data_IF_969564618482
#
_entry.id   IF_969564618482
#
_cell.length_a   1.000
_cell.length_b   1.000
_cell.length_c   1.000
_cell.angle_alpha   90.00
_cell.angle_beta   90.00
_cell.angle_gamma   90.00
#
_symmetry.space_group_name_H-M   'P 1'
#
loop_
_entity.id
_entity.type
_entity.pdbx_description
1 polymer ?
#
# COMPACT_ATOMS: atom_id res chain seq x y z
N UNK A 1 24.71 18.64 -13.51
CA UNK A 1 23.77 18.14 -14.10
C UNK A 1 23.87 17.35 -14.27
N UNK A 2 23.64 16.03 -14.07
CA UNK A 2 23.78 14.34 -14.12
C UNK A 2 22.48 14.27 -15.05
N UNK A 3 22.62 13.68 -16.39
CA UNK A 3 21.82 13.39 -17.28
C UNK A 3 21.22 11.86 -16.10
N UNK A 4 19.67 12.34 -15.96
CA UNK A 4 18.69 10.91 -15.65
C UNK A 4 18.56 10.33 -16.57
N UNK A 5 19.09 8.79 -16.11
CA UNK A 5 19.03 7.58 -17.07
C UNK A 5 17.31 7.41 -16.77
N UNK A 6 16.98 7.75 -17.91
CA UNK A 6 15.37 8.03 -18.25
C UNK A 6 14.96 6.53 -18.68
N UNK A 7 15.48 5.87 -18.75
CA UNK A 7 15.40 4.30 -19.13
C UNK A 7 13.93 3.71 -18.98
N UNK A 8 13.42 3.07 -19.88
CA UNK A 8 12.07 2.80 -19.64
C UNK A 8 12.19 1.24 -18.34
N UNK A 9 10.80 0.80 -18.31
CA UNK A 9 11.43 -0.09 -16.67
C UNK A 9 11.66 -1.72 -17.52
N UNK A 10 11.70 -1.70 -18.40
CA UNK A 10 11.91 -2.92 -19.70
C UNK A 10 13.42 -2.85 -19.72
N UNK A 11 13.84 -1.99 -20.18
CA UNK A 11 15.19 -1.57 -20.33
C UNK A 11 16.06 -1.73 -18.62
N UNK A 12 15.23 -1.09 -17.61
CA UNK A 12 16.26 -1.45 -16.76
C UNK A 12 15.91 -3.17 -15.87
N UNK A 13 14.86 -3.53 -16.25
CA UNK A 13 14.62 -5.11 -16.11
C UNK A 13 16.11 -6.27 -17.10
N UNK A 14 16.29 -5.70 -17.73
CA UNK A 14 17.21 -6.15 -18.82
C UNK A 14 18.92 -6.05 -18.56
N UNK A 15 18.99 -4.63 -17.42
CA UNK A 15 20.36 -4.58 -17.07
C UNK A 15 20.55 -4.47 -15.59
N UNK A 16 19.46 -5.70 -14.70
CA UNK A 16 18.94 -5.75 -13.23
C UNK A 16 19.57 -7.73 -13.04
N UNK A 17 20.37 -8.22 -14.28
CA UNK A 17 20.89 -8.90 -14.19
C UNK A 17 20.06 -10.33 -15.13
N UNK A 18 20.63 -11.80 -14.41
CA UNK A 18 19.91 -12.80 -15.29
C UNK A 18 18.38 -12.75 -14.91
N UNK A 19 18.02 -12.63 -16.10
CA UNK A 19 16.31 -12.58 -16.38
C UNK A 19 15.69 -13.54 -16.24
N UNK A 20 16.52 -14.84 -16.68
CA UNK A 20 16.38 -16.25 -16.71
C UNK A 20 16.05 -17.10 -15.46
N UNK A 21 16.43 -16.66 -14.20
CA UNK A 21 16.62 -17.10 -12.84
C UNK A 21 15.54 -16.16 -11.88
N UNK A 22 14.65 -15.44 -12.79
CA UNK A 22 13.71 -14.41 -11.94
C UNK A 22 11.97 -14.73 -12.56
N UNK A 23 11.20 -14.83 -11.57
CA UNK A 23 10.04 -14.64 -12.01
C UNK A 23 8.80 -13.85 -11.65
N UNK A 24 7.50 -13.69 -12.03
CA UNK A 24 6.59 -13.30 -11.48
C UNK A 24 5.45 -14.55 -11.38
N UNK A 25 5.06 -14.91 -10.30
CA UNK A 25 4.15 -16.15 -9.22
C UNK A 25 3.16 -15.27 -9.10
N UNK A 26 1.61 -15.53 -10.16
CA UNK A 26 0.53 -15.28 -9.78
C UNK A 26 -0.23 -16.29 -9.25
N UNK A 27 -1.20 -16.23 -8.43
CA UNK A 27 -1.94 -17.74 -7.94
C UNK A 27 -2.24 -18.81 -8.61
N UNK A 28 -2.38 -18.43 -10.27
CA UNK A 28 -3.09 -19.70 -11.28
C UNK A 28 -2.03 -19.42 -12.28
N UNK A 29 -0.83 -18.74 -12.60
CA UNK A 29 -0.47 -18.65 -13.75
C UNK A 29 1.19 -17.93 -13.06
N UNK A 30 2.41 -18.34 -13.66
CA UNK A 30 3.77 -17.56 -13.42
C UNK A 30 4.49 -17.35 -14.94
N UNK A 31 5.60 -16.31 -14.72
CA UNK A 31 6.09 -16.32 -15.59
C UNK A 31 7.75 -15.76 -15.49
N UNK A 32 8.70 -16.37 -15.81
CA UNK A 32 10.22 -16.26 -15.95
C UNK A 32 9.94 -15.29 -16.76
N UNK A 33 10.80 -13.76 -16.16
CA UNK A 33 11.05 -12.73 -16.60
C UNK A 33 11.88 -12.61 -18.15
N UNK A 34 12.83 -13.60 -18.34
CA UNK A 34 13.33 -13.61 -19.49
C UNK A 34 12.79 -14.26 -20.81
N UNK A 35 11.16 -15.00 -20.27
CA UNK A 35 10.24 -15.01 -21.37
C UNK A 35 9.83 -14.13 -21.82
N UNK A 36 9.30 -13.10 -21.28
CA UNK A 36 8.99 -11.66 -21.44
C UNK A 36 9.75 -10.78 -22.39
N UNK A 37 11.33 -11.21 -22.30
CA UNK A 37 12.28 -10.76 -23.86
C UNK A 37 11.53 -11.12 -24.84
N UNK A 38 11.44 -12.12 -25.30
CA UNK A 38 11.05 -12.81 -26.19
C UNK A 38 9.59 -13.17 -26.81
N UNK A 39 8.88 -12.76 -25.31
CA UNK A 39 7.40 -12.56 -25.81
C UNK A 39 6.51 -11.81 -25.62
N UNK A 40 5.20 -11.57 -25.37
CA UNK A 40 4.25 -10.27 -24.96
C UNK A 40 3.00 -10.79 -24.53
N UNK A 41 2.67 -10.27 -23.26
CA UNK A 41 1.46 -10.61 -22.87
C UNK A 41 0.37 -9.90 -23.55
N UNK A 42 0.53 -8.40 -24.54
CA UNK A 42 -0.59 -7.59 -25.33
C UNK A 42 -0.59 -8.69 -26.71
N UNK A 43 -0.41 -9.73 -26.84
CA UNK A 43 -0.78 -10.52 -28.26
C UNK A 43 -0.24 -9.76 -29.22
N UNK A 44 0.95 -9.22 -29.29
CA UNK A 44 2.14 -8.28 -30.31
C UNK A 44 1.14 -7.06 -30.44
N UNK A 45 0.26 -6.76 -29.65
CA UNK A 45 -0.49 -5.76 -30.10
C UNK A 45 -0.07 -4.06 -29.49
N UNK A 46 0.80 -4.06 -28.75
CA UNK A 46 1.81 -3.42 -28.10
C UNK A 46 2.05 -2.25 -28.76
N UNK A 47 2.50 -1.84 -30.07
CA UNK A 47 2.27 -0.78 -31.23
C UNK A 47 0.97 0.51 -30.98
N UNK A 48 -0.35 -0.57 -31.23
CA UNK A 48 -1.94 -0.12 -31.08
C UNK A 48 -1.48 0.91 -29.82
N UNK A 49 -0.89 0.87 -28.83
CA UNK A 49 -0.96 1.67 -27.58
C UNK A 49 0.23 2.62 -27.22
N UNK A 50 1.25 2.88 -28.40
CA UNK A 50 2.10 3.67 -28.22
C UNK A 50 1.46 4.90 -28.43
N UNK A 51 2.44 6.03 -27.30
CA UNK A 51 1.92 7.59 -27.41
C UNK A 51 0.11 7.44 -26.93
N UNK A 52 -0.40 6.64 -26.53
CA UNK A 52 -2.21 6.55 -26.25
C UNK A 52 -1.93 6.50 -24.49
N UNK A 53 -2.92 7.20 -23.82
CA UNK A 53 -3.34 7.05 -22.38
C UNK A 53 -4.06 5.67 -21.85
N UNK A 54 -3.35 4.73 -21.65
CA UNK A 54 -3.98 3.54 -21.74
C UNK A 54 -4.68 3.41 -20.04
N UNK A 55 -5.83 2.51 -19.80
CA UNK A 55 -6.32 1.94 -18.76
C UNK A 55 -5.74 1.15 -18.50
N UNK A 56 -5.05 0.36 -17.29
CA UNK A 56 -4.93 -1.19 -17.64
C UNK A 56 -5.85 -1.44 -15.90
N UNK A 57 -7.18 -1.86 -16.58
CA UNK A 57 -8.18 -2.93 -15.58
C UNK A 57 -8.17 -4.27 -15.90
N UNK A 58 -7.48 -4.85 -15.42
CA UNK A 58 -7.40 -6.31 -15.03
C UNK A 58 -8.02 -7.14 -13.70
N UNK A 59 -8.10 -8.46 -13.83
CA UNK A 59 -8.78 -9.22 -12.46
C UNK A 59 -7.60 -9.66 -11.46
N UNK A 60 -6.44 -10.25 -12.77
CA UNK A 60 -5.21 -10.61 -12.13
C UNK A 60 -4.23 -9.92 -11.84
N UNK A 61 -3.26 -9.55 -10.87
CA UNK A 61 -1.99 -9.15 -10.36
C UNK A 61 -0.72 -9.54 -11.32
N UNK A 62 -0.96 -10.65 -11.85
CA UNK A 62 0.38 -11.12 -12.66
C UNK A 62 0.02 -10.48 -14.64
N UNK A 63 -1.51 -10.62 -14.90
CA UNK A 63 -1.30 -9.71 -15.85
C UNK A 63 -1.34 -8.19 -16.03
N UNK A 64 -1.84 -7.73 -14.87
CA UNK A 64 -1.45 -6.28 -14.46
C UNK A 64 0.41 -6.21 -14.66
N UNK A 65 0.87 -6.51 -13.93
CA UNK A 65 2.24 -6.51 -13.71
C UNK A 65 2.82 -6.77 -14.93
N UNK A 66 2.46 -7.68 -16.03
CA UNK A 66 3.04 -7.67 -17.84
C UNK A 66 2.81 -6.78 -18.37
N UNK A 67 1.85 -6.32 -18.42
CA UNK A 67 1.54 -4.93 -19.29
C UNK A 67 1.85 -3.68 -18.44
N UNK A 68 2.08 -3.77 -17.24
CA UNK A 68 2.81 -2.24 -16.93
C UNK A 68 4.53 -2.21 -17.39
N UNK A 69 5.16 -3.76 -17.27
CA UNK A 69 6.62 -3.52 -17.55
C UNK A 69 6.46 -3.54 -18.97
N UNK A 70 5.69 -3.79 -20.10
CA UNK A 70 5.27 -3.58 -21.50
C UNK A 70 4.79 -2.10 -22.21
N UNK A 71 3.88 -1.40 -21.24
CA UNK A 71 3.55 -0.32 -21.78
C UNK A 71 4.91 0.93 -21.33
N UNK A 72 5.45 0.89 -19.99
CA UNK A 72 6.21 1.80 -19.53
C UNK A 72 7.00 2.27 -20.82
N UNK A 73 7.74 3.82 -21.30
CA UNK A 73 8.01 4.04 -22.10
C UNK A 73 7.60 3.92 -23.39
N UNK A 74 6.43 3.01 -24.14
CA UNK A 74 5.70 3.24 -25.23
C UNK A 74 3.84 3.78 -24.93
N UNK A 75 3.55 3.59 -24.02
CA UNK A 75 2.34 4.44 -23.93
C UNK A 75 2.55 5.73 -23.10
N UNK A 76 1.82 7.01 -23.50
CA UNK A 76 2.10 8.33 -22.99
C UNK A 76 1.74 8.13 -21.38
N UNK A 77 0.81 7.57 -20.99
CA UNK A 77 0.17 7.61 -19.54
C UNK A 77 -0.51 5.98 -19.58
N UNK A 78 0.28 5.32 -17.94
CA UNK A 78 -0.55 4.41 -17.72
C UNK A 78 -1.59 4.80 -16.58
N UNK A 79 -3.04 4.53 -16.55
CA UNK A 79 -3.62 4.19 -15.38
C UNK A 79 -3.77 3.19 -14.80
N UNK A 80 -3.83 2.89 -13.41
CA UNK A 80 -4.02 2.24 -12.74
C UNK A 80 -5.37 2.39 -12.73
N UNK A 81 -6.09 0.71 -12.67
CA UNK A 81 -7.53 0.86 -12.07
C UNK A 81 -7.49 -0.47 -11.31
N UNK A 82 -7.23 -0.13 -9.76
CA UNK A 82 -7.51 -1.16 -8.89
C UNK A 82 -8.52 -1.60 -8.77
N UNK A 83 -8.69 -2.99 -8.22
CA UNK A 83 -10.20 -4.16 -8.40
C UNK A 83 -11.42 -3.35 -7.71
N UNK A 84 -11.50 -2.71 -6.85
CA UNK A 84 -12.67 -2.42 -6.12
C UNK A 84 -12.73 -1.16 -6.49
N UNK A 85 -12.45 -0.23 -7.98
CA UNK A 85 -12.75 0.47 -8.36
C UNK A 85 -14.60 0.84 -8.97
N UNK A 86 -14.85 1.51 -8.21
CA UNK A 86 -16.58 1.93 -8.13
C UNK A 86 -16.67 2.10 -9.43
N UNK A 87 -18.18 0.92 -10.41
CA UNK A 87 -18.07 1.17 -11.68
C UNK A 87 -18.56 2.92 -12.06
N UNK A 88 -19.58 3.95 -10.94
CA UNK A 88 -19.54 5.02 -10.81
C UNK A 88 -18.16 5.83 -11.45
N UNK A 89 -17.50 5.45 -10.56
CA UNK A 89 -16.32 6.46 -10.86
C UNK A 89 -15.60 6.20 -12.37
N UNK A 90 -15.81 5.17 -13.03
CA UNK A 90 -15.28 4.38 -14.11
C UNK A 90 -15.39 6.11 -15.19
N UNK A 91 -16.43 6.58 -15.79
CA UNK A 91 -16.39 7.67 -16.98
C UNK A 91 -15.77 9.31 -16.28
N UNK A 92 -15.32 9.03 -14.81
CA UNK A 92 -14.80 10.53 -14.06
C UNK A 92 -13.23 10.18 -14.77
N UNK A 93 -13.00 8.64 -14.53
CA UNK A 93 -11.43 8.48 -14.56
C UNK A 93 -10.49 8.20 -16.10
N UNK A 94 -11.97 7.58 -16.95
CA UNK A 94 -11.70 7.94 -18.30
C UNK A 94 -11.52 9.37 -18.72
N UNK A 95 -12.39 10.37 -18.50
CA UNK A 95 -11.95 11.57 -19.21
C UNK A 95 -11.23 12.17 -18.38
N UNK A 96 -11.03 12.13 -17.05
CA UNK A 96 -10.06 12.82 -16.59
C UNK A 96 -8.37 12.70 -16.94
N UNK A 97 -8.65 11.40 -17.07
CA UNK A 97 -7.02 11.09 -17.94
C UNK A 97 -6.99 11.21 -19.52
N UNK A 98 -7.93 11.58 -20.12
CA UNK A 98 -7.80 11.51 -21.29
C UNK A 98 -7.61 9.93 -21.69
N UNK A 99 -8.53 8.87 -21.39
CA UNK A 99 -8.08 7.34 -21.70
C UNK A 99 -8.41 7.00 -23.10
N UNK A 100 -7.64 6.61 -23.91
CA UNK A 100 -7.51 6.39 -25.68
C UNK A 100 -8.13 4.90 -25.72
N UNK A 101 -7.34 3.83 -24.48
CA UNK A 101 -7.29 2.32 -24.91
C UNK A 101 -7.34 1.70 -23.35
N UNK A 102 -7.85 0.87 -23.42
CA UNK A 102 -8.17 -0.18 -22.54
C UNK A 102 -7.50 -1.72 -22.46
N UNK A 103 -6.26 -1.96 -21.60
CA UNK A 103 -5.85 -3.04 -21.08
C UNK A 103 -6.45 -3.79 -20.18
N UNK A 104 -7.08 -5.28 -20.72
CA UNK A 104 -7.63 -6.27 -19.42
C UNK A 104 -7.29 -7.50 -19.79
N UNK A 105 -7.71 -8.34 -18.75
CA UNK A 105 -7.97 -9.73 -19.45
C UNK A 105 -8.64 -10.50 -19.65
N UNK A 106 -9.83 -9.57 -19.06
CA UNK A 106 -11.39 -9.36 -19.36
C UNK A 106 -11.87 -10.15 -20.83
N UNK A 107 -12.79 -10.71 -20.88
CA UNK A 107 -12.92 -11.57 -22.84
C UNK A 107 -13.53 -9.77 -23.14
N UNK A 108 -13.90 -9.04 -22.60
CA UNK A 108 -14.84 -7.60 -22.94
C UNK A 108 -14.60 -6.89 -22.12
N UNK A 109 -14.41 -5.27 -22.76
CA UNK A 109 -14.64 -3.95 -21.78
C UNK A 109 -16.27 -4.01 -21.18
N UNK A 110 -15.58 -3.65 -19.80
CA UNK A 110 -16.90 -3.22 -18.76
C UNK A 110 -18.17 -2.25 -19.45
N UNK A 111 -19.60 -2.59 -18.92
CA UNK A 111 -20.20 -1.37 -19.91
C UNK A 111 -19.74 0.39 -19.24
N UNK A 112 -19.43 0.69 -18.52
CA UNK A 112 -18.36 2.27 -18.52
C UNK A 112 -17.46 2.31 -19.08
N UNK A 113 -16.34 1.31 -19.64
CA UNK A 113 -15.43 1.06 -20.51
C UNK A 113 -15.40 1.02 -21.77
N UNK A 114 -16.84 0.77 -22.36
CA UNK A 114 -17.26 0.46 -24.07
C UNK A 114 -16.70 1.44 -24.85
N UNK A 115 -17.08 2.77 -24.52
CA UNK A 115 -16.72 3.82 -25.43
C UNK A 115 -15.16 4.19 -25.58
N UNK A 116 -13.99 3.13 -24.94
CA UNK A 116 -13.14 3.30 -25.04
C UNK A 116 -12.01 2.95 -26.04
N UNK A 117 -11.60 3.66 -27.63
CA UNK A 117 -11.34 3.31 -28.84
C UNK A 117 -10.90 2.29 -28.90
N UNK A 118 -9.75 2.27 -27.80
CA UNK A 118 -8.75 0.42 -28.49
C UNK A 118 -9.03 -0.39 -27.45
N UNK A 119 -9.26 -1.82 -27.27
CA UNK A 119 -9.36 -2.94 -26.38
C UNK A 119 -8.28 -3.68 -26.53
N UNK A 120 -7.35 -3.91 -25.54
CA UNK A 120 -6.44 -4.91 -26.54
C UNK A 120 -6.36 -6.10 -25.01
N UNK A 121 -6.15 -7.01 -25.28
CA UNK A 121 -6.65 -8.17 -24.44
C UNK A 121 -4.94 -8.75 -23.76
N UNK A 122 -5.15 -8.65 -22.34
CA UNK A 122 -3.38 -9.07 -22.10
C UNK A 122 -3.66 -10.68 -21.27
N UNK A 123 -2.60 -11.37 -21.45
CA UNK A 123 -2.89 -12.53 -20.54
C UNK A 123 -1.26 -13.39 -20.18
N UNK A 124 -1.32 -14.04 -19.09
CA UNK A 124 0.35 -14.26 -18.66
C UNK A 124 0.41 -15.40 -20.04
N UNK A 125 -0.06 -16.24 -20.89
CA UNK A 125 0.41 -16.53 -22.17
C UNK A 125 1.20 -15.43 -22.79
N UNK A 126 2.23 -15.87 -23.57
CA UNK A 126 2.74 -14.84 -24.02
C UNK A 126 2.94 -15.28 -25.54
N UNK A 127 2.07 -14.46 -25.97
CA UNK A 127 2.49 -14.35 -27.73
C UNK A 127 3.81 -14.02 -28.19
N UNK A 128 4.32 -15.52 -28.78
CA UNK A 128 5.89 -15.29 -29.87
C UNK A 128 5.78 -13.82 -30.52
N UNK A 129 7.13 -13.40 -30.36
CA UNK A 129 7.74 -12.13 -31.40
C UNK A 129 7.58 -10.83 -30.23
N UNK A 130 8.50 -10.32 -29.90
CA UNK A 130 8.24 -9.37 -28.84
C UNK A 130 8.28 -7.70 -29.94
N UNK A 131 7.58 -7.18 -30.06
CA UNK A 131 7.75 -5.76 -31.00
C UNK A 131 9.04 -5.42 -30.19
N UNK A 132 9.72 -4.26 -30.95
CA UNK A 132 10.74 -3.86 -30.33
C UNK A 132 9.97 -2.63 -29.48
N UNK A 133 10.97 -2.85 -28.16
CA UNK A 133 10.47 -2.27 -26.98
C UNK A 133 11.09 -0.76 -27.57
N UNK A 134 11.35 0.05 -28.22
CA UNK A 134 11.62 1.43 -27.83
C UNK A 134 11.10 2.41 -27.48
N UNK A 135 11.52 2.46 -26.07
CA UNK A 135 11.10 3.70 -25.29
C UNK A 135 10.90 5.38 -26.59
N UNK A 136 9.90 5.47 -26.89
CA UNK A 136 9.70 7.02 -27.12
C UNK A 136 8.76 8.02 -26.60
N UNK A 137 8.49 7.78 -24.96
CA UNK A 137 7.63 8.36 -23.98
C UNK A 137 8.12 8.63 -22.61
N UNK A 138 8.48 9.44 -21.93
CA UNK A 138 8.64 9.33 -20.23
C UNK A 138 7.22 9.49 -19.92
N UNK A 139 6.78 8.00 -19.55
CA UNK A 139 5.00 7.28 -19.36
C UNK A 139 4.83 8.22 -18.08
N UNK A 140 3.45 8.67 -18.22
CA UNK A 140 3.05 9.29 -16.64
C UNK A 140 1.95 7.72 -16.36
N UNK A 141 2.36 7.37 -14.94
CA UNK A 141 1.68 6.62 -13.98
C UNK A 141 0.87 7.17 -13.44
N UNK A 142 -0.58 7.05 -13.59
CA UNK A 142 -1.70 7.64 -12.78
C UNK A 142 -1.97 6.27 -11.83
N UNK A 143 -2.03 6.85 -10.48
CA UNK A 143 -2.64 6.07 -9.25
C UNK A 143 -3.76 6.81 -8.77
N UNK A 144 -4.50 5.90 -8.31
CA UNK A 144 -5.96 6.55 -7.58
C UNK A 144 -5.84 6.12 -6.48
N UNK A 145 -6.36 7.78 -5.70
CA UNK A 145 -6.69 7.38 -4.14
C UNK A 145 -8.04 7.83 -4.10
N UNK A 146 -8.64 7.13 -2.84
CA UNK A 146 -9.76 7.10 -1.99
C UNK A 146 -9.99 8.89 -2.00
N UNK A 147 -10.41 9.65 -2.60
CA UNK A 147 -11.16 11.29 -2.39
C UNK A 147 -11.52 11.38 -0.78
N UNK A 148 -11.73 11.88 0.63
CA UNK A 148 -12.25 12.58 1.26
C UNK A 148 -14.08 12.53 0.65
N UNK A 149 -14.09 13.35 -0.69
CA UNK A 149 -15.46 14.04 -1.33
C UNK A 149 -16.13 13.20 -2.26
N UNK A 150 -15.57 11.56 -2.13
CA UNK A 150 -16.42 11.06 -3.67
C UNK A 150 -15.55 10.64 -4.67
N UNK A 151 -15.27 11.27 -5.17
CA UNK A 151 -14.92 10.81 -6.89
C UNK A 151 -13.00 10.85 -6.35
N UNK A 152 -12.55 9.90 -6.84
CA UNK A 152 -11.18 9.24 -6.79
C UNK A 152 -9.92 10.48 -7.19
N UNK A 153 -9.35 10.80 -6.52
CA UNK A 153 -7.79 11.84 -6.75
C UNK A 153 -7.37 11.17 -7.80
N UNK A 154 -6.91 11.42 -9.13
CA UNK A 154 -5.50 10.80 -10.30
C UNK A 154 -4.39 11.67 -9.69
N UNK A 155 -3.62 11.09 -9.42
CA UNK A 155 -2.27 11.42 -8.90
C UNK A 155 -0.90 10.87 -10.06
N UNK A 156 -0.28 11.98 -10.44
CA UNK A 156 0.72 11.34 -11.69
C UNK A 156 1.99 11.70 -11.13
N UNK A 157 2.93 10.33 -11.49
CA UNK A 157 3.87 9.47 -11.24
C UNK A 157 4.65 9.73 -12.75
N UNK A 158 6.19 9.74 -12.67
CA UNK A 158 6.92 9.02 -13.73
C UNK A 158 7.84 8.23 -13.12
N UNK A 159 8.59 6.67 -13.76
CA UNK A 159 9.33 5.96 -13.30
C UNK A 159 10.23 6.40 -11.88
N UNK A 160 10.87 7.46 -12.64
CA UNK A 160 12.38 8.17 -11.73
C UNK A 160 11.28 8.66 -10.09
N UNK A 161 10.12 8.77 -10.37
CA UNK A 161 9.14 9.33 -8.92
C UNK A 161 9.27 8.27 -8.23
N UNK A 162 8.18 7.18 -8.63
CA UNK A 162 8.08 5.88 -8.36
C UNK A 162 9.09 5.41 -7.78
N UNK A 163 10.69 4.95 -8.27
CA UNK A 163 11.31 4.36 -8.45
C UNK A 163 13.01 4.59 -7.80
N UNK A 164 12.70 6.56 -7.04
CA UNK A 164 13.84 7.00 -6.99
C UNK A 164 14.39 6.86 -5.49
N UNK A 165 13.40 6.13 -4.40
CA UNK A 165 13.49 5.32 -3.61
C UNK A 165 14.60 4.21 -3.40
N UNK A 166 14.90 3.05 -4.72
CA UNK A 166 14.67 2.18 -5.14
C UNK A 166 16.55 2.32 -4.96
N UNK A 167 17.52 1.52 -5.06
CA UNK A 167 18.40 0.69 -5.42
C UNK A 167 18.84 0.92 -6.39
N UNK A 168 19.73 0.56 -7.64
CA UNK A 168 19.92 -0.39 -8.84
C UNK A 168 21.03 -1.18 -8.01
N UNK A 169 20.78 -2.64 -7.96
CA UNK A 169 21.74 -3.45 -8.40
C UNK A 169 22.45 -3.36 -8.85
N UNK A 170 24.04 -2.95 -8.55
CA UNK A 170 24.94 -3.53 -9.91
C UNK A 170 25.94 -4.71 -9.46
N UNK A 171 25.27 -5.54 -8.34
CA UNK A 171 25.98 -6.84 -8.25
C UNK A 171 25.13 -7.57 -7.89
N UNK A 172 25.13 -8.92 -8.51
CA UNK A 172 23.97 -9.95 -8.40
C UNK A 172 24.35 -10.26 -6.77
N UNK A 173 23.25 -9.86 -6.37
CA UNK A 173 22.68 -9.87 -4.76
C UNK A 173 21.98 -11.55 -4.68
N UNK A 174 22.35 -12.07 -3.85
CA UNK A 174 21.50 -13.24 -3.82
C UNK A 174 19.54 -13.02 -3.78
N UNK A 175 19.44 -14.22 -4.57
CA UNK A 175 18.03 -14.69 -5.49
C UNK A 175 16.97 -13.70 -4.23
N UNK A 176 16.62 -12.40 -3.99
CA UNK A 176 15.21 -12.02 -3.25
C UNK A 176 14.37 -12.72 -3.88
N UNK A 177 13.27 -13.08 -3.03
CA UNK A 177 12.03 -13.54 -3.79
C UNK A 177 11.04 -12.74 -2.63
N UNK A 178 10.98 -11.28 -3.64
CA UNK A 178 9.59 -10.36 -2.95
C UNK A 178 8.21 -10.81 -2.57
N UNK A 179 7.40 -10.64 -1.95
CA UNK A 179 6.17 -10.67 -2.18
C UNK A 179 5.58 -9.26 -1.34
N UNK A 180 3.84 -9.45 -1.30
CA UNK A 180 3.43 -8.57 -0.57
C UNK A 180 2.02 -8.27 -0.23
N UNK A 181 1.30 -8.41 0.65
CA UNK A 181 -0.24 -8.45 1.03
C UNK A 181 -0.69 -7.24 0.05
N UNK A 182 -0.10 -6.23 -0.55
CA UNK A 182 -0.87 -5.11 -1.66
C UNK A 182 -1.38 -5.44 -2.58
N UNK A 183 -2.22 -5.04 -3.36
CA UNK A 183 -2.44 -4.78 -4.60
C UNK A 183 -1.62 -4.12 -5.49
N UNK A 184 -1.03 -4.48 -5.97
CA UNK A 184 0.30 -3.68 -7.26
C UNK A 184 -0.76 -3.15 -8.01
N UNK A 185 -1.41 -2.60 -8.08
CA UNK A 185 -2.43 -1.59 -8.59
C UNK A 185 -2.44 -0.08 -7.85
N UNK A 186 -2.37 0.01 -6.37
CA UNK A 186 -1.91 0.88 -5.52
C UNK A 186 -0.48 1.17 -5.48
N UNK A 187 -0.44 2.23 -4.70
CA UNK A 187 1.06 2.69 -4.58
C UNK A 187 2.02 1.55 -3.77
N UNK A 188 1.27 1.27 -2.45
CA UNK A 188 2.18 0.70 -1.45
C UNK A 188 2.82 -1.03 -2.47
N UNK A 189 1.85 -1.24 -3.33
CA UNK A 189 2.16 -2.61 -3.82
C UNK A 189 3.07 -2.41 -5.15
N UNK A 190 2.68 -1.46 -5.99
CA UNK A 190 3.22 -0.88 -7.00
C UNK A 190 5.18 -0.82 -6.65
N UNK A 191 5.82 -0.25 -5.29
CA UNK A 191 6.38 0.25 -5.10
C UNK A 191 6.92 -1.54 -4.89
N UNK A 192 6.35 -2.53 -4.47
CA UNK A 192 7.02 -4.01 -4.21
C UNK A 192 7.47 -4.63 -5.35
N UNK A 193 6.60 -4.13 -6.48
CA UNK A 193 6.52 -4.78 -7.57
C UNK A 193 7.66 -4.16 -8.27
N UNK A 194 8.36 -2.75 -8.17
CA UNK A 194 9.24 -1.87 -8.59
C UNK A 194 10.59 -2.16 -8.06
N UNK A 195 10.40 -2.84 -6.45
CA UNK A 195 11.63 -3.40 -5.99
C UNK A 195 11.92 -4.17 -6.26
N UNK A 196 11.28 -5.15 -6.34
CA UNK A 196 11.42 -6.90 -6.60
C UNK A 196 12.43 -6.59 -8.35
N UNK A 197 11.36 -5.96 -9.13
CA UNK A 197 11.69 -5.71 -10.89
C UNK A 197 13.44 -5.50 -10.82
N UNK A 198 13.20 -3.88 -10.16
CA UNK A 198 14.72 -3.07 -10.38
C UNK A 198 15.92 -3.58 -9.03
N UNK A 199 15.44 -4.55 -8.28
CA UNK A 199 16.31 -5.03 -7.27
C UNK A 199 16.94 -6.02 -7.58
N UNK A 200 16.70 -6.79 -9.11
CA UNK A 200 17.09 -8.05 -9.41
C UNK A 200 16.53 -9.10 -8.84
N UNK A 201 15.31 -9.21 -7.87
CA UNK A 201 14.77 -10.55 -7.21
C UNK A 201 13.66 -10.36 -8.49
N UNK A 202 12.92 -11.82 -7.78
CA UNK A 202 11.80 -12.50 -7.87
C UNK A 202 10.52 -11.85 -7.25
N UNK A 203 9.49 -11.94 -7.82
CA UNK A 203 8.13 -11.63 -6.75
C UNK A 203 7.14 -12.60 -6.88
N UNK A 204 6.15 -12.98 -5.62
CA UNK A 204 5.22 -13.53 -5.42
C UNK A 204 3.85 -12.86 -5.11
N UNK A 205 2.82 -13.01 -6.24
CA UNK A 205 2.01 -11.83 -6.07
C UNK A 205 0.62 -12.57 -5.47
N UNK A 206 0.15 -11.60 -4.41
CA UNK A 206 -1.20 -12.01 -4.24
C UNK A 206 -2.35 -12.15 -4.99
N UNK A 207 -3.47 -12.48 -4.30
CA UNK A 207 -4.87 -12.54 -5.02
C UNK A 207 -6.06 -12.15 -4.33
N UNK A 208 -7.13 -11.14 -4.63
CA UNK A 208 -7.86 -11.24 -4.21
C UNK A 208 -8.77 -12.40 -3.65
N UNK A 209 -8.79 -13.47 -4.51
CA UNK A 209 -9.58 -15.12 -4.27
C UNK A 209 -9.00 -15.94 -3.41
N UNK A 210 -8.09 -15.41 -2.98
CA UNK A 210 -6.98 -16.72 -2.21
C UNK A 210 -7.00 -15.83 -0.54
N UNK A 211 -7.46 -17.07 0.47
CA UNK A 211 -7.54 -16.81 1.86
C UNK A 211 -5.81 -16.39 2.23
N UNK A 212 -5.79 -15.52 3.18
CA UNK A 212 -4.42 -15.37 4.09
C UNK A 212 -3.87 -16.65 3.72
N UNK A 213 -4.39 -17.37 4.82
CA UNK A 213 -3.44 -19.14 5.14
C UNK A 213 -2.82 -19.84 3.55
N UNK A 214 -4.01 -19.75 2.32
CA UNK A 214 -3.36 -20.36 0.70
C UNK A 214 -2.39 -19.11 0.81
N UNK A 215 -2.15 -17.82 0.37
CA UNK A 215 -1.26 -16.95 0.34
C UNK A 215 -0.04 -17.46 1.51
N UNK A 216 0.00 -17.62 2.46
CA UNK A 216 1.08 -17.58 3.47
C UNK A 216 1.67 -19.25 2.69
N UNK A 217 0.91 -19.95 2.46
CA UNK A 217 1.47 -21.50 1.70
C UNK A 217 1.93 -21.40 1.08
N UNK A 218 1.61 -20.50 -0.44
CA UNK A 218 2.32 -20.76 -1.48
C UNK A 218 3.28 -19.83 -1.33
N UNK A 219 3.75 -18.46 -0.31
CA UNK A 219 4.90 -17.95 -0.52
C UNK A 219 5.66 -18.37 0.33
N UNK A 220 5.30 -19.45 1.24
CA UNK A 220 6.39 -20.34 1.87
C UNK A 220 7.01 -21.48 0.41
N UNK A 221 6.06 -21.95 0.08
CA UNK A 221 6.38 -22.73 -1.28
C UNK A 221 7.40 -22.51 -2.32
N UNK A 222 7.42 -20.83 -2.47
CA UNK A 222 8.51 -19.88 -3.40
C UNK A 222 9.79 -19.21 -2.56
N UNK A 223 9.87 -20.05 -0.80
CA UNK A 223 10.79 -19.55 -0.14
C UNK A 223 10.79 -17.89 -0.19
N UNK A 224 10.04 -17.05 0.33
CA UNK A 224 9.78 -15.63 -0.14
C UNK A 224 10.62 -15.23 1.20
N UNK A 225 11.55 -14.54 0.81
CA UNK A 225 12.74 -13.87 1.65
C UNK A 225 12.44 -12.36 2.38
N UNK A 226 11.45 -11.29 1.08
CA UNK A 226 10.99 -10.17 1.77
C UNK A 226 9.71 -9.95 1.79
N UNK A 227 9.04 -9.67 2.13
CA UNK A 227 6.97 -9.49 2.85
C UNK A 227 6.62 -8.13 3.19
N UNK A 228 6.14 -7.22 2.22
CA UNK A 228 5.57 -6.40 3.00
C UNK A 228 3.35 -6.11 3.12
N UNK A 229 3.62 -5.63 4.32
CA UNK A 229 2.01 -5.62 4.18
C UNK A 229 1.40 -4.12 5.48
N UNK A 230 0.26 -3.95 5.10
CA UNK A 230 0.00 -3.06 6.66
C UNK A 230 -0.07 -3.82 8.15
N UNK A 231 -0.28 -3.03 9.24
CA UNK A 231 -0.37 -3.64 10.41
C UNK A 231 -1.65 -4.54 10.44
N UNK A 232 -3.03 -4.18 9.79
CA UNK A 232 -3.79 -5.15 9.57
C UNK A 232 -3.56 -6.24 9.10
N UNK A 233 -2.80 -6.13 7.99
CA UNK A 233 -2.43 -7.31 6.66
C UNK A 233 -1.67 -8.59 8.09
N UNK A 234 -0.84 -7.95 8.84
CA UNK A 234 0.14 -8.63 9.64
C UNK A 234 -0.39 -9.37 11.00
N UNK A 235 -1.41 -8.51 10.96
CA UNK A 235 -2.28 -9.02 12.10
C UNK A 235 -3.33 -10.12 12.07
N UNK A 236 -3.91 -10.46 10.86
CA UNK A 236 -4.48 -11.50 10.30
C UNK A 236 -3.76 -12.16 10.07
N UNK A 237 -2.18 -11.98 9.38
CA UNK A 237 -1.50 -13.73 8.97
C UNK A 237 -0.95 -13.97 10.37
N UNK A 238 -1.09 -13.35 11.47
CA UNK A 238 -0.22 -13.92 12.67
C UNK A 238 -1.62 -14.49 13.56
N UNK A 239 -2.73 -14.82 12.90
CA UNK A 239 -3.59 -15.10 13.50
C UNK A 239 -3.85 -16.79 12.45
N UNK A 240 -3.52 -16.81 11.53
CA UNK A 240 -3.45 -17.93 10.39
C UNK A 240 -2.71 -19.06 11.17
N UNK A 241 -2.93 -20.17 11.28
CA UNK A 241 -2.09 -21.21 11.34
C UNK A 241 -1.07 -21.69 10.42
N UNK A 242 -1.35 -20.89 9.11
CA UNK A 242 0.05 -20.92 8.02
C UNK A 242 0.62 -19.57 8.46
N UNK A 243 1.11 -18.90 9.38
CA UNK A 243 1.86 -17.60 9.61
C UNK A 243 3.71 -18.12 9.69
N UNK A 244 3.32 -19.36 10.60
CA UNK A 244 4.81 -20.67 9.92
C UNK A 244 5.28 -21.45 8.90
N UNK A 245 4.64 -20.99 7.87
CA UNK A 245 4.82 -21.49 6.65
C UNK A 245 5.70 -20.50 5.74
N UNK A 246 6.09 -19.36 6.08
CA UNK A 246 7.12 -18.21 6.00
C UNK A 246 8.33 -18.05 7.08
N UNK A 247 9.39 -17.97 6.52
CA UNK A 247 10.61 -17.48 7.21
C UNK A 247 11.33 -16.38 6.32
N UNK A 248 10.52 -15.34 6.92
CA UNK A 248 11.32 -14.07 6.00
C UNK A 248 12.03 -13.52 6.70
N UNK A 249 13.46 -12.98 5.31
CA UNK A 249 14.51 -12.45 5.79
C UNK A 249 14.14 -10.59 6.13
N UNK A 250 13.69 -10.45 5.80
CA UNK A 250 12.76 -9.11 5.28
C UNK A 250 11.26 -8.58 6.33
N UNK A 251 11.19 -8.13 6.77
CA UNK A 251 9.04 -7.46 6.68
C UNK A 251 9.09 -6.09 6.94
N UNK A 252 8.56 -5.87 6.34
CA UNK A 252 7.89 -4.28 5.83
C UNK A 252 6.82 -3.82 6.29
N UNK A 253 6.52 -3.12 7.07
CA UNK A 253 4.50 -2.36 7.37
C UNK A 253 4.94 -1.20 6.54
N UNK A 254 3.83 -1.07 6.21
CA UNK A 254 3.03 0.38 5.96
C UNK A 254 1.79 0.46 5.79
N UNK A 255 1.64 1.83 4.96
CA UNK A 255 -0.13 2.51 4.59
C UNK A 255 -1.26 2.56 6.50
N UNK A 256 -0.75 2.04 7.36
CA UNK A 256 -1.20 2.08 8.72
C UNK A 256 -0.18 2.42 9.58
N UNK A 257 -1.03 2.91 10.73
CA UNK A 257 0.34 3.10 12.08
C UNK A 257 0.73 1.77 12.98
N UNK A 258 1.60 1.88 12.67
CA UNK A 258 2.66 0.40 13.61
C UNK A 258 2.65 0.84 14.31
N UNK A 259 1.79 0.20 15.65
CA UNK A 259 2.23 0.22 17.11
C UNK A 259 3.03 -0.54 17.53
N UNK A 260 3.11 -0.08 18.87
CA UNK A 260 4.13 -0.88 19.49
C UNK A 260 4.33 -2.47 19.61
N UNK A 261 2.73 -2.61 19.53
CA UNK A 261 2.11 -4.25 19.82
C UNK A 261 2.43 -4.79 18.79
N UNK A 262 2.14 -4.74 17.69
CA UNK A 262 2.54 -5.31 16.04
C UNK A 262 4.03 -5.72 15.70
N UNK A 263 4.53 -4.53 16.16
CA UNK A 263 6.51 -4.72 15.85
C UNK A 263 6.74 -5.84 17.31
N UNK A 264 6.07 -5.58 18.48
CA UNK A 264 6.51 -6.63 19.28
C UNK A 264 6.22 -8.09 19.23
N UNK A 265 4.67 -8.36 18.64
CA UNK A 265 4.44 -9.79 18.01
C UNK A 265 5.29 -10.76 16.75
N UNK A 266 5.45 -9.34 15.76
CA UNK A 266 5.94 -9.96 14.52
C UNK A 266 7.75 -10.34 14.88
N UNK A 267 7.95 -9.34 15.92
CA UNK A 267 9.92 -10.02 16.62
C UNK A 267 9.69 -10.94 17.06
N UNK A 268 8.48 -11.43 17.93
CA UNK A 268 8.27 -12.67 18.74
C UNK A 268 8.43 -13.68 17.57
N UNK A 269 7.63 -13.93 16.92
CA UNK A 269 7.43 -14.41 16.11
C UNK A 269 7.94 -14.65 14.93
N UNK A 270 8.91 -14.14 14.50
CA UNK A 270 9.83 -14.05 13.37
C UNK A 270 11.09 -13.58 13.83
N UNK A 271 11.77 -14.03 15.24
CA UNK A 271 12.63 -13.55 15.36
C UNK A 271 14.30 -13.04 14.68
N UNK A 272 14.06 -14.05 13.58
CA UNK A 272 15.70 -13.74 12.91
C UNK A 272 15.28 -13.03 11.40
N UNK A 273 13.56 -12.16 11.29
CA UNK A 273 13.61 -11.32 10.11
C UNK A 273 14.05 -9.79 10.68
N UNK A 274 14.45 -9.20 10.04
CA UNK A 274 14.61 -7.22 9.97
C UNK A 274 13.53 -6.82 9.97
N UNK A 275 12.59 -6.67 10.96
CA UNK A 275 11.28 -6.03 10.59
C UNK A 275 11.42 -3.99 10.68
N UNK A 276 11.22 -3.98 9.69
CA UNK A 276 11.01 -1.80 9.43
C UNK A 276 9.27 -1.55 9.19
N UNK A 277 9.20 -0.83 9.56
CA UNK A 277 8.05 0.27 9.42
C UNK A 277 8.48 1.81 8.34
N UNK A 278 7.19 2.04 8.12
CA UNK A 278 7.69 2.55 6.68
C UNK A 278 6.61 3.61 6.44
N UNK A 279 7.18 5.03 6.41
CA UNK A 279 5.74 6.16 5.99
C UNK A 279 5.87 6.13 4.15
N UNK A 280 4.82 6.41 3.36
CA UNK A 280 4.57 6.22 1.90
C UNK A 280 3.23 6.87 2.14
N UNK A 281 2.94 7.94 1.25
CA UNK A 281 1.66 8.30 0.37
C UNK A 281 1.79 8.36 -0.77
N UNK A 282 0.51 8.18 -2.01
CA UNK A 282 1.06 8.29 -3.32
C UNK A 282 0.71 9.69 -3.55
N UNK A 283 0.58 10.66 -3.22
CA UNK A 283 1.07 12.13 -3.17
C UNK A 283 2.96 12.31 -2.70
N UNK A 284 3.06 12.19 -1.62
CA UNK A 284 4.31 12.44 -1.19
C UNK A 284 5.81 11.24 -1.35
N UNK A 285 5.21 10.11 -1.85
CA UNK A 285 5.89 9.28 -1.99
C UNK A 285 6.26 8.47 -0.77
N UNK A 286 7.54 7.69 -0.93
CA UNK A 286 8.15 6.95 -0.20
C UNK A 286 9.26 7.55 0.89
N UNK A 287 8.89 8.27 1.98
CA UNK A 287 9.37 9.14 2.87
C UNK A 287 10.96 8.68 3.95
N UNK A 288 10.23 7.87 4.80
CA UNK A 288 11.27 7.23 5.32
C UNK A 288 11.19 5.69 5.94
N UNK A 289 12.55 5.07 6.26
CA UNK A 289 11.92 3.60 6.75
C UNK A 289 12.42 3.36 7.97
N UNK A 290 12.31 2.90 9.60
CA UNK A 290 12.58 3.28 10.75
C UNK A 290 12.59 1.24 11.11
N UNK A 291 13.42 1.24 11.93
CA UNK A 291 13.70 -0.60 11.49
C UNK A 291 14.50 -0.51 13.04
N UNK A 292 14.36 0.67 14.23
CA UNK A 292 15.27 0.21 15.53
C UNK A 292 13.66 -0.29 16.15
N UNK A 293 12.88 -1.08 15.78
CA UNK A 293 12.17 -1.63 16.08
C UNK A 293 10.94 -0.96 17.82
N UNK A 294 11.00 0.16 17.49
CA UNK A 294 9.87 0.98 18.05
C UNK A 294 9.18 1.62 17.10
N UNK A 295 7.41 2.34 18.01
CA UNK A 295 6.75 2.73 17.03
C UNK A 295 6.95 4.06 16.63
N UNK A 296 6.78 4.77 15.61
CA UNK A 296 6.84 6.08 15.58
C UNK A 296 8.26 6.47 14.51
N UNK A 297 8.68 7.32 14.55
CA UNK A 297 10.03 8.07 14.54
C UNK A 297 10.64 8.87 14.79
N UNK A 298 12.06 8.77 14.82
CA UNK A 298 13.09 9.69 15.30
C UNK A 298 13.09 10.97 15.16
N UNK A 299 12.87 12.27 15.44
CA UNK A 299 13.00 13.56 15.50
C UNK A 299 13.69 14.15 14.85
N UNK A 300 14.96 13.60 14.84
CA UNK A 300 15.98 13.74 14.12
C UNK A 300 16.15 13.51 12.86
N UNK A 301 15.03 12.83 11.86
CA UNK A 301 14.82 13.03 10.41
C UNK A 301 13.55 14.03 9.97
N UNK A 302 13.50 15.07 11.04
CA UNK A 302 12.88 16.45 10.65
C UNK A 302 13.85 17.14 10.67
N UNK A 303 14.04 18.73 10.16
CA UNK A 303 14.74 19.76 9.71
C UNK A 303 15.96 19.52 9.00
N UNK A 304 16.28 18.44 8.24
CA UNK A 304 17.09 18.39 7.39
C UNK A 304 17.56 18.44 6.38
N UNK A 305 17.55 19.80 6.02
CA UNK A 305 18.07 20.68 5.20
C UNK A 305 18.86 19.57 4.15
N UNK A 306 18.39 19.97 2.81
CA UNK A 306 19.27 19.14 1.24
C UNK A 306 19.38 17.67 1.72
N UNK A 307 18.40 16.89 2.68
CA UNK A 307 18.04 15.07 2.38
C UNK A 307 17.14 15.46 1.08
N UNK A 308 17.85 13.70 0.72
CA UNK A 308 16.88 13.48 -0.30
C UNK A 308 15.24 13.35 -0.45
N UNK A 309 15.38 13.18 1.16
CA UNK A 309 13.52 13.66 1.93
C UNK A 309 13.62 14.80 2.73
N UNK A 310 13.04 15.51 2.54
CA UNK A 310 13.05 16.77 3.90
C UNK A 310 11.65 16.69 4.71
N UNK A 311 11.46 16.15 5.76
CA UNK A 311 10.35 15.92 6.25
C UNK A 311 10.38 17.87 7.70
N UNK A 312 9.08 18.34 7.75
CA UNK A 312 8.50 19.11 7.99
C UNK A 312 7.03 19.11 9.21
N UNK A 313 6.94 19.49 10.56
CA UNK A 313 5.56 19.52 10.82
C UNK A 313 5.41 20.95 11.25
N UNK A 314 4.16 21.16 10.59
CA UNK A 314 3.43 22.30 10.92
C UNK A 314 2.30 22.08 10.68
N UNK A 315 1.41 22.43 12.03
CA UNK A 315 -0.19 22.64 12.62
C UNK A 315 0.07 21.29 12.73
N UNK A 316 1.15 20.58 13.71
CA UNK A 316 0.63 19.34 14.12
C UNK A 316 0.65 17.88 12.44
N UNK A 317 0.82 18.25 11.77
CA UNK A 317 1.09 17.43 10.57
C UNK A 317 2.09 17.11 9.73
N UNK A 318 2.54 16.20 9.29
CA UNK A 318 3.60 16.12 8.43
C UNK A 318 3.42 16.34 7.29
N UNK A 319 4.63 17.15 6.93
CA UNK A 319 5.02 17.57 5.37
C UNK A 319 6.16 16.95 4.76
N UNK A 320 6.07 16.71 3.28
CA UNK A 320 7.16 15.97 2.76
C UNK A 320 7.15 16.60 1.86
N UNK A 321 8.81 16.93 1.44
CA UNK A 321 9.04 17.52 -0.09
C UNK A 321 10.41 16.48 -0.41
N UNK A 322 10.32 15.63 -1.67
CA UNK A 322 11.21 15.27 -2.06
C UNK A 322 11.44 14.91 -3.36
N UNK A 323 12.32 13.97 -3.94
CA UNK A 323 12.05 14.05 -6.01
C UNK A 323 11.08 12.85 -6.20
N UNK A 324 10.89 12.45 -5.13
CA UNK A 324 9.88 10.97 -4.96
C UNK A 324 8.26 11.40 -5.22
N UNK A 325 8.01 13.23 -4.96
CA UNK A 325 6.73 13.90 -4.87
C UNK A 325 6.52 13.19 -6.23
N UNK A 326 4.57 13.14 -6.30
CA UNK A 326 4.08 13.12 -7.53
C UNK A 326 4.37 14.44 -8.07
N UNK A 327 3.71 14.60 -9.39
CA UNK A 327 3.57 15.30 -10.15
C UNK A 327 2.57 16.56 -10.17
N UNK A 328 1.37 15.91 -10.26
CA UNK A 328 0.09 17.08 -10.02
C UNK A 328 -0.71 15.98 -9.89
N UNK A 329 -2.01 16.30 -9.84
CA UNK A 329 -3.27 15.88 -10.04
C UNK A 329 -3.38 15.83 -11.24
N UNK A 330 -4.85 14.94 -11.94
CA UNK A 330 -5.42 15.10 -13.00
C UNK A 330 -6.82 15.66 -13.05
N UNK A 331 -7.46 16.28 -14.15
CA UNK A 331 -9.30 16.35 -13.71
C UNK A 331 -9.37 17.66 -12.94
N UNK A 332 -8.67 17.75 -11.63
CA UNK A 332 -8.88 19.47 -10.87
C UNK A 332 -7.51 20.19 -11.12
N UNK A 333 -8.14 21.06 -11.71
CA UNK A 333 -6.44 22.37 -11.63
C UNK A 333 -6.88 23.03 -11.11
N UNK A 334 -7.56 23.45 -9.56
CA UNK A 334 -7.52 23.92 -8.72
C UNK A 334 -6.51 23.53 -7.75
N UNK A 335 -6.95 22.09 -7.36
CA UNK A 335 -6.10 21.39 -6.20
C UNK A 335 -4.41 21.28 -6.62
N UNK A 336 -3.84 21.84 -5.83
CA UNK A 336 -2.49 21.78 -5.53
C UNK A 336 -1.75 20.72 -4.91
N UNK A 337 -1.09 20.06 -5.31
CA UNK A 337 -0.32 18.75 -4.57
C UNK A 337 0.44 19.81 -3.69
N UNK A 338 1.11 20.18 -4.04
CA UNK A 338 2.50 21.04 -2.99
C UNK A 338 2.24 22.23 -2.73
N UNK A 339 2.48 22.89 -1.30
CA UNK A 339 2.46 24.02 -0.74
C UNK A 339 3.82 25.05 -1.95
N UNK A 340 4.03 26.24 -1.69
CA UNK A 340 4.56 27.19 -2.11
C UNK A 340 6.36 26.78 -2.15
N UNK A 341 6.37 26.43 -0.59
CA UNK A 341 7.81 25.80 -0.52
C UNK A 341 8.20 24.04 -1.03
N UNK A 342 7.01 23.75 -1.88
CA UNK A 342 7.35 22.31 -2.79
C UNK A 342 6.77 21.02 -1.57
N UNK A 343 6.57 21.44 -0.20
CA UNK A 343 5.79 20.22 0.65
C UNK A 343 4.56 19.73 0.33
N UNK A 344 4.32 18.36 1.06
CA UNK A 344 3.06 17.72 0.40
C UNK A 344 2.46 17.83 1.89
N UNK A 345 1.51 18.22 2.00
CA UNK A 345 0.63 17.85 3.49
C UNK A 345 0.05 16.70 3.67
N UNK A 346 0.57 15.85 3.93
CA UNK A 346 0.40 14.13 3.92
C UNK A 346 -0.95 14.21 4.46
N UNK A 347 -1.42 15.07 5.68
CA UNK A 347 -2.82 15.33 6.66
C UNK A 347 -2.59 13.99 7.67
N UNK A 348 -1.41 13.32 7.75
CA UNK A 348 -1.50 12.56 8.65
C UNK A 348 -0.47 13.24 10.17
N UNK A 349 -1.49 13.04 11.28
CA UNK A 349 -1.07 13.72 12.42
C UNK A 349 -0.02 13.37 13.16
N UNK A 350 0.88 13.82 14.15
CA UNK A 350 1.83 13.38 14.68
C UNK A 350 2.05 14.35 15.62
N UNK A 351 2.75 13.63 17.14
CA UNK A 351 2.76 14.71 18.55
C UNK A 351 4.51 13.84 19.08
N UNK A 352 5.13 14.74 19.45
CA UNK A 352 6.34 14.49 19.90
C UNK A 352 6.45 13.94 21.35
N UNK A 353 6.99 13.08 21.52
CA UNK A 353 7.11 12.34 22.49
C UNK A 353 8.39 11.81 22.74
N UNK A 354 9.14 12.77 24.01
CA UNK A 354 10.48 12.26 24.10
C UNK A 354 11.47 13.16 22.92
N UNK A 355 12.09 12.10 22.61
CA UNK A 355 13.07 12.32 20.95
C UNK A 355 12.60 11.85 19.84
N UNK A 356 10.91 11.10 19.83
CA UNK A 356 10.07 10.56 18.91
C UNK A 356 8.88 11.61 18.66
N UNK A 357 8.72 11.60 17.36
CA UNK A 357 7.51 11.70 16.76
C UNK A 357 6.45 10.33 16.53
N UNK A 358 5.09 10.26 16.97
CA UNK A 358 4.20 9.51 17.13
C UNK A 358 3.22 9.89 16.33
N UNK A 359 2.39 8.97 15.08
CA UNK A 359 1.69 9.00 14.25
C UNK A 359 -0.02 9.29 15.13
N UNK A 360 -0.58 10.18 15.54
CA UNK A 360 -1.72 9.92 16.36
C UNK A 360 -3.09 9.61 15.65
N UNK A 361 -3.09 10.01 14.52
CA UNK A 361 -4.08 9.26 13.42
C UNK A 361 -4.19 10.63 12.33
N UNK A 362 -5.84 10.79 11.53
CA UNK A 362 -5.35 11.93 10.14
C UNK A 362 -6.12 12.98 10.98
N UNK A 363 -6.05 13.99 10.18
CA UNK A 363 -6.99 15.04 10.39
C UNK A 363 -8.51 15.08 9.79
N UNK A 364 -8.54 14.23 9.26
CA UNK A 364 -9.80 14.06 8.81
C UNK A 364 -10.90 12.28 9.78
N UNK A 365 -10.28 12.26 10.50
CA UNK A 365 -10.81 10.77 11.26
C UNK A 365 -10.50 11.18 13.04
N UNK A 366 -10.67 12.24 13.47
CA UNK A 366 -11.38 13.43 14.69
C UNK A 366 -12.39 12.87 15.04
N UNK A 367 -13.00 12.19 16.15
CA UNK A 367 -13.88 12.27 16.92
C UNK A 367 -13.82 13.38 17.68
N UNK A 368 -15.17 13.92 18.19
CA UNK A 368 -15.51 15.18 18.94
C UNK A 368 -16.35 14.72 19.84
N UNK A 369 -15.86 14.62 20.91
CA UNK A 369 -16.11 14.29 22.16
C UNK A 369 -16.49 15.20 22.87
N UNK A 370 -17.82 16.06 23.40
CA UNK A 370 -17.76 17.34 23.97
C UNK A 370 -17.17 18.44 23.34
N UNK A 371 -16.83 18.82 22.36
CA UNK A 371 -15.35 19.59 22.12
C UNK A 371 -13.92 19.18 22.01
N UNK A 372 -13.56 18.02 22.52
CA UNK A 372 -11.76 17.57 22.52
C UNK A 372 -11.88 16.75 22.00
N UNK A 373 -10.93 16.49 21.02
CA UNK A 373 -10.45 16.00 20.22
C UNK A 373 -9.91 14.22 20.64
N UNK A 374 -10.50 13.48 19.83
CA UNK A 374 -9.83 11.94 20.25
C UNK A 374 -9.78 11.12 18.40
N UNK A 375 -8.12 10.98 18.69
CA UNK A 375 -7.87 10.24 17.70
C UNK A 375 -8.36 8.69 17.84
N UNK A 376 -8.95 7.81 16.99
CA UNK A 376 -9.18 6.46 17.15
C UNK A 376 -7.81 5.47 17.52
N UNK A 377 -6.81 6.00 16.26
CA UNK A 377 -5.52 5.22 16.45
C UNK A 377 -4.85 5.20 17.64
N UNK A 378 -5.02 6.21 18.56
CA UNK A 378 -4.41 6.51 20.01
C UNK A 378 -4.63 5.45 20.63
N UNK A 379 -6.18 5.46 21.16
CA UNK A 379 -6.71 4.73 21.76
C UNK A 379 -6.80 3.35 21.45
N UNK A 380 -6.75 3.07 20.18
CA UNK A 380 -6.80 1.70 19.88
C UNK A 380 -5.40 1.20 19.71
N UNK A 381 -4.09 1.50 19.85
CA UNK A 381 -2.92 1.69 19.99
C UNK A 381 -2.89 1.07 21.63
N UNK A 382 -3.41 1.75 22.37
CA UNK A 382 -3.85 1.25 23.92
C UNK A 382 -4.26 0.20 24.09
N UNK A 383 -5.33 -0.07 23.57
CA UNK A 383 -6.30 -1.47 23.80
C UNK A 383 -5.13 -2.43 22.98
N UNK A 384 -4.95 -2.34 21.99
CA UNK A 384 -3.80 -3.37 20.87
C UNK A 384 -2.71 -4.29 21.67
N UNK A 385 -2.45 -3.05 22.69
CA UNK A 385 -1.05 -3.31 23.76
C UNK A 385 -1.70 -4.46 24.86
N UNK A 386 -3.24 -4.86 24.93
CA UNK A 386 -3.26 -6.41 25.50
C UNK A 386 -3.38 -7.26 25.20
N UNK A 387 -2.38 -7.94 26.15
CA UNK A 387 -1.67 -9.47 25.28
C UNK A 387 -2.85 -10.33 24.84
N UNK A 388 -4.09 -10.26 25.05
CA UNK A 388 -5.61 -10.90 24.91
C UNK A 388 -5.89 -10.44 23.66
N UNK A 389 -5.50 -9.08 23.11
CA UNK A 389 -6.03 -8.56 22.27
C UNK A 389 -5.85 -8.75 20.79
N UNK A 390 -6.25 -8.77 19.73
CA UNK A 390 -5.17 -9.35 18.06
C UNK A 390 -5.18 -7.98 17.65
N UNK A 391 -6.74 -7.07 17.64
CA UNK A 391 -6.44 -5.78 16.63
C UNK A 391 -7.67 -4.92 17.35
N UNK A 392 -8.15 -3.76 17.51
CA UNK A 392 -9.26 -3.26 17.90
C UNK A 392 -9.46 -2.25 16.34
N UNK A 393 -10.74 -1.76 16.39
CA UNK A 393 -11.22 -0.79 15.94
C UNK A 393 -12.18 0.40 16.78
N UNK A 394 -11.41 1.46 16.77
CA UNK A 394 -11.76 2.78 17.42
C UNK A 394 -13.27 3.37 16.75
N UNK A 395 -14.59 3.55 16.92
CA UNK A 395 -15.16 4.97 16.34
C UNK A 395 -16.00 5.22 16.89
N UNK A 396 -16.83 6.74 16.46
CA UNK A 396 -17.89 7.13 17.24
C UNK A 396 -19.16 6.80 17.03
N UNK A 397 -19.87 6.93 17.77
CA UNK A 397 -20.90 6.72 18.35
C UNK A 397 -21.81 8.21 18.84
N UNK A 398 -23.14 8.22 17.88
CA UNK A 398 -23.77 9.56 18.34
C UNK A 398 -24.42 9.11 19.63
N UNK A 399 -24.24 10.79 19.96
CA UNK A 399 -24.59 11.14 21.33
C UNK A 399 -25.23 12.41 21.47
N UNK A 400 -26.30 12.63 22.35
CA UNK A 400 -26.89 13.87 21.79
C UNK A 400 -26.29 14.70 22.98
N UNK A 401 -25.82 14.25 24.74
CA UNK A 401 -25.04 15.30 24.73
C UNK A 401 -23.88 15.49 24.63
N UNK A 402 -23.13 14.82 24.09
CA UNK A 402 -21.71 15.03 24.22
C UNK A 402 -21.37 14.83 22.25
N UNK A 403 -22.71 15.35 21.67
CA UNK A 403 -21.76 15.02 19.95
C UNK A 403 -21.56 13.31 20.00
N UNK A 404 -20.32 12.69 20.27
CA UNK A 404 -20.30 11.81 19.99
C UNK A 404 -19.33 10.72 21.20
N UNK A 405 -19.40 9.49 21.67
CA UNK A 405 -18.42 9.07 22.19
C UNK A 405 -17.71 7.81 21.46
N UNK A 406 -16.62 7.53 22.08
CA UNK A 406 -15.72 7.00 21.76
C UNK A 406 -16.21 5.58 21.98
N UNK A 407 -16.24 4.41 20.85
CA UNK A 407 -16.69 3.02 21.44
C UNK A 407 -15.74 2.17 20.82
N UNK A 408 -15.34 0.65 20.93
CA UNK A 408 -14.36 0.30 20.47
C UNK A 408 -14.91 -1.54 20.35
N UNK A 409 -14.35 -1.74 19.28
CA UNK A 409 -14.45 -2.66 18.20
C UNK A 409 -13.47 -3.71 19.12
N UNK A 410 -13.33 -4.95 19.42
CA UNK A 410 -12.31 -6.10 19.86
C UNK A 410 -12.38 -7.40 19.01
N UNK A 411 -11.33 -7.66 18.46
CA UNK A 411 -11.04 -9.41 18.37
C UNK A 411 -10.04 -9.74 19.30
N UNK A 412 -9.99 -10.73 19.91
CA UNK A 412 -9.23 -11.26 20.59
C UNK A 412 -8.59 -12.61 19.97
N UNK A 413 -7.48 -12.86 20.65
CA UNK A 413 -5.92 -13.55 20.16
C UNK A 413 -7.27 -15.26 20.11
N UNK A 414 -6.74 -16.20 19.33
CA UNK A 414 -7.36 -17.18 19.28
C UNK A 414 -6.98 -17.95 20.95
N UNK A 415 -8.18 -18.50 21.48
CA UNK A 415 -8.27 -19.19 22.74
C UNK A 415 -8.40 -18.35 23.90
N UNK A 416 -8.52 -17.02 23.70
CA UNK A 416 -9.09 -16.03 24.70
C UNK A 416 -10.28 -15.75 25.53
N UNK A 417 -11.22 -16.39 24.49
CA UNK A 417 -12.88 -16.06 24.39
C UNK A 417 -13.35 -17.81 25.24
N UNK A 418 -12.65 -18.24 25.39
CA UNK A 418 -12.81 -19.80 25.55
C UNK A 418 -13.94 -19.81 27.10
N UNK A 419 -13.98 -19.15 27.97
CA UNK A 419 -15.11 -19.70 28.75
C UNK A 419 -15.83 -18.38 28.80
N UNK A 420 -17.52 -18.76 29.01
CA UNK A 420 -18.99 -17.86 29.90
C UNK A 420 -18.13 -16.91 30.83
N UNK A 421 -18.64 -16.18 31.20
CA UNK A 421 -18.20 -15.10 32.52
C UNK A 421 -16.51 -14.12 32.20
N UNK A 422 -15.68 -14.78 31.62
CA UNK A 422 -14.68 -14.33 31.25
C UNK A 422 -14.73 -12.60 30.57
N UNK A 423 -15.34 -12.65 29.86
CA UNK A 423 -15.84 -11.57 28.49
C UNK A 423 -15.80 -10.02 29.74
N UNK A 424 -16.32 -10.27 30.49
CA UNK A 424 -17.11 -8.91 31.42
C UNK A 424 -15.33 -8.60 32.11
N UNK A 425 -14.79 -9.46 33.14
CA UNK A 425 -13.23 -9.55 32.97
C UNK A 425 -12.26 -8.52 32.17
N UNK A 426 -12.49 -9.47 30.98
CA UNK A 426 -11.67 -8.73 30.01
C UNK A 426 -11.99 -7.58 29.95
N UNK A 427 -12.81 -7.16 29.48
CA UNK A 427 -13.82 -5.55 29.19
C UNK A 427 -13.14 -4.57 30.46
N UNK A 428 -13.50 -5.10 31.43
CA UNK A 428 -13.08 -4.33 32.59
C UNK A 428 -11.47 -4.02 32.83
N UNK A 429 -10.37 -5.50 32.71
CA UNK A 429 -8.90 -5.36 32.13
C UNK A 429 -8.42 -4.25 30.88
N UNK A 430 -9.36 -4.46 30.11
CA UNK A 430 -8.82 -3.12 28.93
C UNK A 430 -8.95 -1.74 28.93
N UNK A 431 -10.39 -1.90 29.64
CA UNK A 431 -11.15 -0.40 30.29
C UNK A 431 -9.95 0.01 31.29
N UNK A 432 -9.46 -0.50 32.34
CA UNK A 432 -8.31 0.01 33.00
C UNK A 432 -7.36 0.31 32.14
N UNK A 433 -6.56 -0.34 31.20
CA UNK A 433 -5.59 -0.28 30.60
C UNK A 433 -5.76 1.08 30.12
N UNK A 434 -7.44 1.27 29.76
CA UNK A 434 -7.30 2.91 29.13
C UNK A 434 -7.23 4.36 29.79
N UNK A 435 -7.60 3.99 31.08
CA UNK A 435 -8.29 4.51 31.96
C UNK A 435 -6.72 5.25 32.78
N UNK A 436 -5.88 4.40 33.12
CA UNK A 436 -4.32 4.26 32.64
C UNK A 436 -3.74 5.45 31.76
N UNK A 437 -3.34 5.12 30.71
CA UNK A 437 -3.28 5.42 29.74
C UNK A 437 -3.43 6.76 28.84
N UNK A 438 -5.20 7.09 29.30
CA UNK A 438 -5.85 7.84 28.84
C UNK A 438 -6.37 8.74 29.05
N UNK A 439 -6.51 10.10 28.97
CA UNK A 439 -7.46 11.05 29.54
C UNK A 439 -8.72 10.64 29.54
N UNK A 440 -9.72 10.99 30.25
CA UNK A 440 -10.66 10.16 30.56
C UNK A 440 -12.59 10.48 29.30
N UNK A 441 -11.90 11.48 28.12
CA UNK A 441 -12.94 11.63 27.01
C UNK A 441 -12.40 10.93 25.85
N UNK A 442 -10.91 10.14 25.82
CA UNK A 442 -10.31 9.06 25.43
C UNK A 442 -10.66 7.73 25.56
N UNK A 443 -11.55 7.19 27.01
CA UNK A 443 -11.61 6.14 27.53
C UNK A 443 -12.67 5.56 26.53
N UNK A 444 -12.99 4.40 25.89
CA UNK A 444 -14.14 3.63 25.63
C UNK A 444 -15.07 3.38 26.20
N UNK A 445 -16.40 4.37 25.96
CA UNK A 445 -17.85 4.33 26.76
C UNK A 445 -18.17 2.80 26.75
N UNK A 446 -18.05 2.06 25.66
CA UNK A 446 -18.51 0.58 24.91
C UNK A 446 -17.11 -0.03 24.83
N UNK A 447 -17.03 -1.38 24.80
CA UNK A 447 -16.19 -2.29 23.97
C UNK A 447 -17.12 -3.61 23.96
N UNK A 448 -16.88 -3.51 22.62
CA UNK A 448 -17.87 -4.82 21.84
C UNK A 448 -16.84 -6.16 21.12
N UNK A 449 -16.64 -6.88 21.63
CA UNK A 449 -15.60 -7.86 21.25
C UNK A 449 -16.55 -8.84 19.97
N UNK A 450 -16.13 -8.87 18.87
CA UNK A 450 -16.33 -9.29 17.76
C UNK A 450 -15.40 -10.05 17.01
N UNK A 451 -15.64 -11.29 16.27
CA UNK A 451 -14.93 -12.47 16.00
C UNK A 451 -13.94 -12.02 14.42
N UNK A 452 -14.23 -11.10 13.89
CA UNK A 452 -13.90 -10.01 12.79
C UNK A 452 -14.12 -8.45 12.86
N UNK A 453 -12.80 -7.95 12.12
CA UNK A 453 -13.30 -6.42 12.25
C UNK A 453 -12.84 -6.68 10.27
N UNK A 454 -13.78 -5.87 9.34
CA UNK A 454 -13.38 -5.61 8.02
C UNK A 454 -12.32 -4.80 7.83
N UNK A 455 -11.84 -5.50 6.40
CA UNK A 455 -10.27 -4.89 6.32
C UNK A 455 -10.98 -4.54 4.22
N UNK A 456 -10.46 -3.50 4.27
CA UNK A 456 -10.98 -2.83 2.51
C UNK A 456 -9.53 -3.52 1.79
N UNK A 457 -9.90 -3.38 0.57
CA UNK A 457 -9.04 -3.87 -0.50
C UNK A 457 -7.71 -3.56 -0.22
N UNK A 458 -7.53 -1.94 0.28
CA UNK A 458 -6.20 -1.46 0.21
C UNK A 458 -5.48 -2.15 1.72
N UNK A 459 -5.90 -3.17 2.50
CA UNK A 459 -5.18 -3.57 3.73
C UNK A 459 -5.49 -3.17 4.95
N UNK A 460 -6.48 -2.21 4.70
CA UNK A 460 -6.90 -1.23 5.73
C UNK A 460 -7.79 -1.68 6.45
N UNK A 461 -8.19 -1.57 7.49
CA UNK A 461 -9.28 -1.03 8.48
C UNK A 461 -10.30 -0.35 8.11
N UNK A 462 -11.39 -0.88 7.75
CA UNK A 462 -12.70 -0.23 7.29
C UNK A 462 -13.14 0.68 8.59
N UNK A 463 -13.30 2.59 8.48
CA UNK A 463 -13.68 3.56 9.30
C UNK A 463 -14.81 3.54 8.42
N UNK A 464 -16.23 3.04 9.19
CA UNK A 464 -17.32 3.88 8.45
C UNK A 464 -17.03 5.41 9.29
N UNK A 465 -16.99 6.60 8.27
CA UNK A 465 -17.77 7.51 9.13
C UNK A 465 -19.05 7.50 9.35
N UNK A 466 -19.56 8.08 10.97
CA UNK A 466 -20.53 7.79 11.69
C UNK A 466 -21.49 9.36 11.06
#
# INVERSE_FOLDING_TARGET
MRQSDEGALFAWLSTAGNLSDRALWGAEASIALGDLVRGSSLGGRLEELRGRSVLVATDDQLTAALALIELDGVARRIVLAPPDLPVEDIPFVVAAAAVEALVSDRAAPDAGMSRVGTFVRCSPRLAPGAAARNASHQTEWVLLTSGTTGAPKLVVHTLSTLAGALRRSGTLAPSQVWSTFYDIRRYGGLQILLRALVGGGSLVLSSARESTGDFLIRAGGHRVTHISGTPSHWRRALMSPSANRIAPEYLRLSGEIADQAILDHLRAFYPAARITHAFASTEGGVAFAVGDGLAGFPASLTGQRDAAVELKIEAGTLRIRSARTALRYLGNREERLADSEGFVDTGDMVELRGDRYHFVGRRGGIINVGGLKVHPEEVEAVINGHPKVQMSRVRARQNALLGALVVADVVLTPGADAANGRLAGLEYEILQRCRDALPPHKVPAVITFVPALDVAATGKLVRHDA
#
